data_IF_517293837257
#
_entry.id   IF_517293837257
#
_cell.length_a   1.000
_cell.length_b   1.000
_cell.length_c   1.000
_cell.angle_alpha   90.00
_cell.angle_beta   90.00
_cell.angle_gamma   90.00
#
_symmetry.space_group_name_H-M   'P 1'
#
loop_
_entity.id
_entity.type
_entity.pdbx_description
1 polymer ?
#
# COMPACT_ATOMS: atom_id res chain seq x y z
N UNK A 1 -9.99 26.06 8.94
CA UNK A 1 -10.27 24.27 9.68
C UNK A 1 -10.03 23.74 8.50
N UNK A 2 -9.85 23.67 7.38
CA UNK A 2 -9.33 22.61 6.02
C UNK A 2 -8.52 22.23 6.27
N UNK A 3 -7.12 22.09 6.32
CA UNK A 3 -5.99 21.61 7.16
C UNK A 3 -6.03 20.23 8.05
N UNK A 4 -6.84 20.65 8.89
CA UNK A 4 -6.65 19.24 9.88
C UNK A 4 -7.74 18.32 9.19
N UNK A 5 -8.78 18.80 8.54
CA UNK A 5 -9.49 17.51 7.85
C UNK A 5 -8.70 16.83 6.91
N UNK A 6 -7.91 17.59 5.65
CA UNK A 6 -7.04 16.26 5.08
C UNK A 6 -6.26 15.83 5.67
N UNK A 7 -5.42 16.29 6.95
CA UNK A 7 -4.34 15.41 7.79
C UNK A 7 -5.18 13.90 7.93
N UNK A 8 -6.61 14.16 8.60
CA UNK A 8 -6.96 13.49 9.11
C UNK A 8 -7.66 12.06 7.98
N UNK A 9 -7.83 12.65 6.76
CA UNK A 9 -8.24 11.94 5.27
C UNK A 9 -6.81 11.13 4.88
N UNK A 10 -5.41 11.87 5.33
CA UNK A 10 -4.29 11.11 5.12
C UNK A 10 -4.24 10.27 5.76
N UNK A 11 -4.27 10.13 7.53
CA UNK A 11 -4.07 9.10 8.53
C UNK A 11 -5.40 8.03 7.90
N UNK A 12 -6.34 8.20 7.56
CA UNK A 12 -7.30 7.34 7.43
C UNK A 12 -7.01 6.64 6.24
N UNK A 13 -6.38 7.48 4.88
CA UNK A 13 -5.88 6.42 3.88
C UNK A 13 -4.57 5.53 4.71
N UNK A 14 -4.08 5.75 5.14
CA UNK A 14 -2.83 4.81 5.83
C UNK A 14 -3.50 4.00 6.35
N UNK A 15 -4.48 3.91 7.33
CA UNK A 15 -4.88 2.70 8.23
C UNK A 15 -5.40 1.79 7.16
N UNK A 16 -6.47 2.72 6.15
CA UNK A 16 -6.63 1.40 5.08
C UNK A 16 -5.68 0.68 4.67
N UNK A 17 -4.50 1.32 3.95
CA UNK A 17 -3.57 0.66 3.22
C UNK A 17 -3.01 -0.42 4.25
N UNK A 18 -2.85 -0.13 5.61
CA UNK A 18 -2.36 -1.06 6.32
C UNK A 18 -3.61 -2.09 6.62
N UNK A 19 -4.78 -2.23 6.34
CA UNK A 19 -6.25 -2.88 6.49
C UNK A 19 -5.56 -3.62 5.26
N UNK A 20 -5.06 -3.96 3.98
CA UNK A 20 -5.12 -3.96 2.71
C UNK A 20 -6.14 -3.85 1.83
N UNK A 21 -6.70 -2.27 2.25
CA UNK A 21 -8.23 -1.82 1.61
C UNK A 21 -7.45 -0.95 0.52
N UNK A 22 -7.52 -0.72 -0.56
CA UNK A 22 -7.24 0.55 -1.71
C UNK A 22 -8.01 1.78 -1.35
N UNK A 23 -7.57 2.74 -0.72
CA UNK A 23 -8.17 4.54 -0.98
C UNK A 23 -9.35 4.11 -1.66
N UNK A 24 -10.43 4.61 -1.93
CA UNK A 24 -11.04 5.22 -2.73
C UNK A 24 -12.34 6.23 -2.13
N UNK A 25 -12.66 7.33 -3.46
CA UNK A 25 -13.30 8.72 -2.87
C UNK A 25 -14.44 7.58 -2.15
N UNK A 26 -15.11 7.16 -2.35
CA UNK A 26 -16.45 6.26 -1.71
C UNK A 26 -16.02 6.10 -0.59
N UNK A 27 -15.29 5.13 -0.19
CA UNK A 27 -14.54 4.99 1.43
C UNK A 27 -14.44 6.06 1.87
N UNK A 28 -13.57 6.81 1.56
CA UNK A 28 -13.30 7.96 2.33
C UNK A 28 -14.28 8.59 2.96
N UNK A 29 -15.14 9.08 2.56
CA UNK A 29 -16.80 9.74 2.52
C UNK A 29 -17.48 8.50 3.35
N UNK A 30 -17.58 7.22 3.36
CA UNK A 30 -18.27 6.86 4.22
C UNK A 30 -17.62 6.72 5.65
N UNK A 31 -16.49 6.38 5.50
CA UNK A 31 -15.50 6.10 6.71
C UNK A 31 -15.00 7.08 7.38
N UNK A 32 -15.02 8.29 6.71
CA UNK A 32 -14.72 9.58 7.68
C UNK A 32 -16.18 9.92 8.52
N UNK A 33 -15.89 10.90 10.27
CA UNK A 33 -16.69 11.08 11.08
C UNK A 33 -17.18 12.64 10.40
N UNK A 34 -16.99 12.74 9.50
CA UNK A 34 -17.42 14.65 8.52
C UNK A 34 -17.81 14.53 7.31
N UNK A 35 -18.08 15.30 7.09
CA UNK A 35 -19.01 15.53 5.50
C UNK A 35 -17.38 15.77 4.73
N UNK A 36 -17.06 15.21 3.94
CA UNK A 36 -16.07 15.25 3.14
C UNK A 36 -16.42 15.15 1.84
N UNK A 37 -15.62 16.83 0.67
CA UNK A 37 -15.96 16.69 -0.46
C UNK A 37 -15.52 15.79 -1.26
N UNK A 38 -15.61 15.80 -2.88
CA UNK A 38 -15.50 14.75 -3.31
C UNK A 38 -13.88 15.32 -3.77
N UNK A 39 -13.51 16.68 -4.10
CA UNK A 39 -12.43 17.70 -4.18
C UNK A 39 -11.48 16.99 -3.10
N UNK A 40 -11.82 17.23 -1.80
CA UNK A 40 -10.98 16.43 -0.65
C UNK A 40 -10.73 15.49 -0.74
N UNK A 41 -11.29 14.43 -0.75
CA UNK A 41 -11.06 13.12 -1.36
C UNK A 41 -9.87 12.98 -2.07
N UNK A 42 -10.63 13.61 -3.34
CA UNK A 42 -9.24 13.50 -4.34
C UNK A 42 -8.02 14.18 -3.80
N UNK A 43 -7.99 15.29 -3.76
CA UNK A 43 -6.43 15.70 -3.15
C UNK A 43 -5.78 14.85 -1.83
N UNK A 44 -6.46 14.57 -0.85
CA UNK A 44 -6.13 13.67 0.33
C UNK A 44 -5.71 11.94 -0.61
N UNK A 45 -6.09 11.35 -1.32
CA UNK A 45 -5.69 10.33 -2.31
C UNK A 45 -4.81 10.93 -3.03
N UNK A 46 -4.22 11.73 -3.73
CA UNK A 46 -3.60 12.32 -4.43
C UNK A 46 -1.81 12.77 -3.64
N UNK A 47 -2.42 13.10 -2.64
CA UNK A 47 -1.27 13.49 -1.54
C UNK A 47 -0.56 12.14 -0.75
N UNK A 48 -1.38 11.43 -0.57
CA UNK A 48 -1.46 9.76 -0.46
C UNK A 48 -0.87 9.38 -1.39
N UNK A 49 -0.79 8.67 -2.78
CA UNK A 49 -0.34 8.14 -3.71
C UNK A 49 1.59 9.33 -4.09
N UNK A 50 0.97 10.60 -3.75
CA UNK A 50 2.87 11.26 -3.88
C UNK A 50 3.70 10.77 -2.83
N UNK A 51 3.37 10.10 -1.39
CA UNK A 51 4.36 9.77 -0.77
C UNK A 51 4.23 8.34 -0.22
N UNK A 52 3.80 7.51 -0.69
CA UNK A 52 3.34 6.23 -1.46
C UNK A 52 3.95 5.90 -2.18
N UNK A 53 5.67 5.01 -1.90
CA UNK A 53 6.67 4.72 -2.76
C UNK A 53 5.94 4.09 -3.83
N UNK A 54 5.49 4.32 -5.19
CA UNK A 54 4.82 4.03 -6.21
C UNK A 54 4.34 2.51 -6.23
N UNK A 55 2.73 2.36 -6.29
CA UNK A 55 2.62 1.03 -6.87
C UNK A 55 0.81 1.89 -7.55
N UNK A 56 1.12 2.08 -8.97
CA UNK A 56 -0.07 1.54 -9.60
C UNK A 56 -1.30 2.06 -9.04
N UNK A 57 -1.70 3.42 -9.20
CA UNK A 57 -3.29 3.61 -9.72
C UNK A 57 -2.89 5.69 -10.41
N UNK A 58 -2.64 5.51 -11.84
CA UNK A 58 -2.71 6.36 -12.93
C UNK A 58 -4.32 6.28 -13.60
N UNK A 59 -5.34 6.79 -13.26
CA UNK A 59 -6.42 6.79 -13.83
C UNK A 59 -6.92 8.13 -13.50
N UNK A 60 -7.11 9.45 -14.51
CA UNK A 60 -7.43 9.51 -15.56
C UNK A 60 -6.60 11.36 -15.88
N UNK A 61 -5.94 11.38 -16.97
CA UNK A 61 -6.69 12.09 -18.02
C UNK A 61 -5.51 12.85 -18.77
N UNK A 62 -4.38 12.23 -20.06
CA UNK A 62 -4.35 12.64 -21.16
C UNK A 62 -3.28 11.89 -22.21
N UNK A 63 -4.09 11.49 -23.48
CA UNK A 63 -3.63 11.61 -25.03
C UNK A 63 -1.76 10.97 -25.20
N UNK A 64 -2.18 9.74 -26.02
CA UNK A 64 -0.71 10.10 -26.55
C UNK A 64 0.40 9.14 -26.47
N UNK A 65 0.31 7.63 -27.29
CA UNK A 65 1.49 6.99 -27.88
C UNK A 65 2.53 6.79 -26.67
N UNK A 66 2.44 5.90 -26.38
CA UNK A 66 3.95 4.40 -26.56
C UNK A 66 3.47 3.57 -25.94
N UNK A 67 3.16 2.05 -26.97
CA UNK A 67 3.48 0.61 -26.00
C UNK A 67 4.83 0.48 -25.67
N UNK A 68 5.39 -1.08 -25.42
CA UNK A 68 4.76 -1.45 -24.35
C UNK A 68 6.01 -1.76 -23.11
N UNK A 69 6.12 -1.71 -21.95
CA UNK A 69 6.85 -2.72 -21.31
C UNK A 69 6.62 -2.85 -20.03
N UNK A 70 5.91 -3.97 -19.81
CA UNK A 70 5.65 -5.37 -18.78
C UNK A 70 5.11 -5.01 -17.53
N UNK A 71 3.56 -4.83 -17.49
CA UNK A 71 2.82 -5.09 -16.42
C UNK A 71 2.17 -6.62 -16.57
N UNK A 72 3.48 -7.53 -16.15
CA UNK A 72 3.25 -8.85 -15.62
C UNK A 72 3.99 -9.54 -14.25
N UNK A 73 4.13 -8.92 -13.56
CA UNK A 73 4.66 -10.12 -12.72
C UNK A 73 4.17 -9.15 -11.04
N UNK A 74 2.99 -9.90 -10.82
CA UNK A 74 2.61 -9.97 -9.30
C UNK A 74 1.91 -11.18 -9.09
N UNK A 75 2.27 -12.16 -8.93
CA UNK A 75 2.25 -12.99 -8.49
C UNK A 75 3.87 -14.06 -7.91
N UNK A 76 4.36 -13.80 -8.96
CA UNK A 76 5.85 -14.42 -8.69
C UNK A 76 6.39 -14.25 -7.96
N UNK A 77 6.71 -12.59 -8.19
CA UNK A 77 7.66 -11.91 -6.69
C UNK A 77 7.25 -11.80 -5.29
N UNK A 78 5.60 -12.03 -5.32
CA UNK A 78 5.65 -12.21 -3.44
C UNK A 78 5.73 -13.74 -3.28
N UNK A 79 5.53 -14.59 -4.78
CA UNK A 79 6.25 -16.50 -4.20
C UNK A 79 7.79 -16.20 -3.85
N UNK A 80 8.19 -15.72 -4.84
CA UNK A 80 9.82 -15.94 -4.57
C UNK A 80 10.37 -14.88 -3.04
N UNK A 81 9.18 -14.21 -2.51
CA UNK A 81 9.86 -13.16 -1.31
C UNK A 81 9.35 -14.33 -0.38
N UNK A 82 8.20 -14.86 -0.62
CA UNK A 82 7.90 -16.25 0.77
C UNK A 82 8.62 -17.20 0.90
N UNK A 83 9.41 -17.57 -0.42
CA UNK A 83 10.34 -18.82 -0.64
C UNK A 83 11.74 -18.33 0.35
N UNK A 84 11.87 -17.08 0.24
CA UNK A 84 13.86 -16.37 0.58
C UNK A 84 13.26 -16.45 2.18
N UNK A 85 11.73 -16.03 2.72
CA UNK A 85 11.82 -15.57 4.49
C UNK A 85 11.93 -16.91 4.82
N UNK A 86 11.00 -18.15 4.20
CA UNK A 86 10.87 -19.60 4.81
C UNK A 86 11.96 -19.94 4.91
N UNK A 87 13.12 -19.92 4.09
CA UNK A 87 14.63 -20.33 3.99
C UNK A 87 14.51 -19.78 5.11
N UNK A 88 15.13 -18.40 5.66
CA UNK A 88 15.78 -17.70 6.10
C UNK A 88 15.14 -18.16 7.95
N UNK A 89 13.63 -17.62 7.87
CA UNK A 89 13.35 -19.26 9.49
C UNK A 89 13.81 -20.59 9.30
N UNK A 90 13.92 -21.24 8.36
CA UNK A 90 14.25 -22.36 8.61
C UNK A 90 15.82 -22.77 8.96
N UNK A 91 16.85 -21.52 8.73
CA UNK A 91 17.81 -21.74 9.24
C UNK A 91 18.47 -20.73 10.36
N UNK A 92 17.04 -19.96 10.71
CA UNK A 92 17.17 -19.22 12.04
C UNK A 92 16.95 -20.80 13.11
N UNK A 93 16.03 -21.43 12.98
CA UNK A 93 15.40 -22.40 14.03
C UNK A 93 16.67 -23.76 13.63
N UNK A 94 17.25 -23.84 12.49
CA UNK A 94 18.28 -24.85 12.66
C UNK A 94 19.69 -23.85 13.94
N UNK A 95 20.17 -22.68 13.29
CA UNK A 95 20.81 -22.23 14.14
C UNK A 95 20.54 -22.51 15.79
N UNK A 96 19.15 -21.88 16.17
CA UNK A 96 18.48 -21.98 17.64
C UNK A 96 18.41 -23.40 18.03
N UNK A 97 18.08 -24.45 16.98
CA UNK A 97 18.11 -26.31 17.83
C UNK A 97 19.22 -26.30 17.76
N UNK A 98 21.04 -25.71 17.57
CA UNK A 98 22.29 -26.34 17.63
C UNK A 98 22.30 -25.78 18.85
N UNK A 99 22.45 -24.20 19.19
CA UNK A 99 22.93 -23.65 20.41
C UNK A 99 21.91 -24.53 21.49
N UNK A 100 20.57 -24.25 21.31
CA UNK A 100 19.70 -25.14 22.31
C UNK A 100 20.46 -26.54 23.05
N UNK A 101 20.78 -27.31 21.98
CA UNK A 101 20.94 -28.66 22.00
C UNK A 101 22.42 -29.00 22.15
N UNK A 102 23.46 -27.82 22.47
CA UNK A 102 24.35 -27.94 22.62
C UNK A 102 24.98 -27.34 23.85
N UNK A 103 23.98 -27.64 24.81
CA UNK A 103 23.88 -27.54 26.53
C UNK A 103 23.30 -28.81 26.70
#
# INVERSE_FOLDING_TARGET
>A
MSNANLQQLHVLCLQMHKEGKTPSVGILRAKAPFKVSVTEAIEAIKRFNAHKPKLEVSNEVNVAQQNPVATTDEPGNLHARVETLEKEVAELKRALHKIINAQ
#
